data_IF_424039515985
#
_entry.id   IF_424039515985
#
_cell.length_a   1.000
_cell.length_b   1.000
_cell.length_c   1.000
_cell.angle_alpha   90.00
_cell.angle_beta   90.00
_cell.angle_gamma   90.00
#
_symmetry.space_group_name_H-M   'P 1'
#
loop_
_entity.id
_entity.type
_entity.pdbx_description
1 polymer ?
#
# COMPACT_ATOMS: atom_id res chain seq x y z
N UNK A 1 0.14 10.68 25.86
CA UNK A 1 1.40 11.18 25.02
C UNK A 1 1.52 10.42 23.56
N UNK A 2 1.48 9.20 23.65
CA UNK A 2 1.22 8.61 22.54
C UNK A 2 0.68 8.33 21.46
N UNK A 3 -0.71 8.61 22.08
CA UNK A 3 -2.15 8.62 21.31
C UNK A 3 -2.10 10.18 20.18
N UNK A 4 -1.50 11.26 20.82
CA UNK A 4 -1.32 12.27 19.94
C UNK A 4 -0.30 11.95 19.08
N UNK A 5 0.59 11.58 19.24
CA UNK A 5 1.82 11.14 18.31
C UNK A 5 1.35 10.14 17.31
N UNK A 6 0.76 9.18 17.59
CA UNK A 6 -0.08 8.59 16.22
C UNK A 6 -1.08 9.32 15.69
N UNK A 7 -1.86 9.97 15.96
CA UNK A 7 -2.69 10.89 15.36
C UNK A 7 -2.17 12.19 14.80
N UNK A 8 -1.00 12.58 14.81
CA UNK A 8 -0.22 13.53 13.96
C UNK A 8 0.35 12.84 13.12
N UNK A 9 0.75 11.67 12.80
CA UNK A 9 1.35 10.58 12.40
C UNK A 9 0.16 10.43 10.90
N UNK A 10 -1.02 9.71 11.71
CA UNK A 10 -2.10 9.91 10.59
C UNK A 10 -2.40 10.80 9.99
N UNK A 11 -2.75 12.17 10.69
CA UNK A 11 -3.22 13.02 9.97
C UNK A 11 -2.08 13.93 8.79
N UNK A 12 -0.91 13.62 9.39
CA UNK A 12 0.01 14.06 7.93
C UNK A 12 0.10 13.18 7.16
N UNK A 13 -0.29 11.66 7.34
CA UNK A 13 -0.54 10.73 6.09
C UNK A 13 -1.33 11.12 5.78
N UNK A 14 -2.62 11.10 6.03
CA UNK A 14 -3.46 11.83 5.45
C UNK A 14 -3.63 13.17 4.46
N UNK A 15 -3.11 14.01 5.05
CA UNK A 15 -3.31 15.32 3.88
C UNK A 15 -2.35 15.17 2.81
N UNK A 16 -1.14 14.23 3.23
CA UNK A 16 -0.38 14.26 2.28
C UNK A 16 -1.35 13.05 1.07
N UNK A 17 -1.69 12.19 1.34
CA UNK A 17 -2.29 11.32 0.02
C UNK A 17 -3.83 12.55 -0.16
N UNK A 18 -4.53 12.82 0.11
CA UNK A 18 -5.33 13.98 -0.03
C UNK A 18 -5.13 14.94 -0.98
N UNK A 19 -3.66 15.35 -0.49
CA UNK A 19 -3.02 16.55 -1.46
C UNK A 19 -3.20 16.77 -3.14
N UNK A 20 -2.99 14.70 -3.58
CA UNK A 20 -3.22 15.29 -4.97
C UNK A 20 -3.75 13.54 -5.30
N UNK A 21 -4.57 13.70 -5.03
CA UNK A 21 -5.57 12.04 -5.16
C UNK A 21 -5.14 11.68 -6.55
N UNK A 22 -5.17 12.42 -7.57
CA UNK A 22 -5.08 11.99 -8.96
C UNK A 22 -3.33 11.31 -9.06
N UNK A 23 -2.09 11.75 -8.97
CA UNK A 23 -0.96 11.23 -8.26
C UNK A 23 -0.67 10.09 -7.74
N UNK A 24 -2.00 10.07 -6.36
CA UNK A 24 -1.51 8.80 -5.31
C UNK A 24 -2.04 7.43 -6.42
N UNK A 25 -3.62 7.90 -7.36
CA UNK A 25 -4.55 6.98 -7.51
C UNK A 25 -3.17 6.06 -8.74
N UNK A 26 -2.27 6.78 -9.29
CA UNK A 26 -1.25 6.18 -10.61
C UNK A 26 -0.39 5.27 -9.25
N UNK A 27 0.01 5.44 -8.20
CA UNK A 27 0.97 4.55 -7.04
C UNK A 27 0.09 3.54 -6.54
N UNK A 28 -1.61 3.69 -6.47
CA UNK A 28 -2.03 2.90 -6.01
C UNK A 28 -2.57 1.35 -7.28
N UNK A 29 -2.41 1.86 -8.56
CA UNK A 29 -2.63 0.74 -9.45
C UNK A 29 -1.76 0.26 -9.74
N UNK A 30 -0.10 0.69 -9.41
CA UNK A 30 1.54 0.13 -9.40
C UNK A 30 1.24 -0.82 -8.38
N UNK A 31 0.80 -0.62 -6.86
CA UNK A 31 0.74 -1.18 -6.11
C UNK A 31 0.04 -2.16 -6.11
N UNK A 32 -1.12 -2.21 -6.56
CA UNK A 32 -2.19 -3.70 -7.04
C UNK A 32 -2.02 -4.49 -7.80
N UNK A 33 -0.61 -3.77 -8.74
CA UNK A 33 -0.29 -5.28 -9.72
C UNK A 33 0.93 -5.68 -8.64
N UNK A 34 1.57 -5.24 -7.98
CA UNK A 34 2.77 -5.88 -7.18
C UNK A 34 2.36 -6.57 -6.18
N UNK A 35 0.68 -6.20 -5.04
CA UNK A 35 0.32 -6.95 -4.60
C UNK A 35 -0.09 -8.35 -4.95
N UNK A 36 -0.94 -8.19 -6.46
CA UNK A 36 -1.59 -9.35 -7.61
C UNK A 36 -0.38 -10.54 -7.68
N UNK A 37 1.18 -10.29 -7.87
CA UNK A 37 2.57 -11.23 -7.98
C UNK A 37 2.57 -11.85 -6.93
N UNK A 38 2.59 -10.83 -5.69
CA UNK A 38 2.97 -11.70 -4.50
C UNK A 38 1.69 -13.03 -4.25
N UNK A 39 0.64 -12.42 -4.17
CA UNK A 39 -0.44 -12.94 -3.88
C UNK A 39 -0.07 -14.08 -5.16
N UNK A 40 0.08 -14.17 -6.12
CA UNK A 40 -0.10 -15.44 -6.98
C UNK A 40 1.28 -16.25 -6.99
N UNK A 41 2.16 -16.62 -6.12
CA UNK A 41 3.46 -16.52 -5.73
C UNK A 41 3.37 -17.34 -4.54
N UNK A 42 2.44 -17.01 -3.66
CA UNK A 42 1.90 -17.55 -2.41
C UNK A 42 1.20 -18.69 -2.61
N UNK A 43 -0.01 -18.36 -3.47
CA UNK A 43 -1.02 -19.67 -3.86
C UNK A 43 0.00 -20.90 -4.61
N UNK A 44 1.12 -20.23 -5.24
CA UNK A 44 1.13 -21.51 -6.30
C UNK A 44 2.91 -21.45 -5.52
N UNK A 45 2.87 -22.24 -4.38
CA UNK A 45 4.38 -22.28 -4.28
C UNK A 45 6.10 -22.24 -4.69
N UNK A 46 5.86 -20.88 -5.13
CA UNK A 46 7.08 -20.52 -5.69
C UNK A 46 7.09 -20.55 -7.61
N UNK A 47 5.74 -20.77 -8.21
CA UNK A 47 5.73 -20.74 -9.68
C UNK A 47 5.73 -19.38 -10.19
N UNK A 48 6.68 -18.14 -10.48
CA UNK A 48 6.85 -17.13 -10.82
C UNK A 48 6.45 -17.02 -12.02
N UNK A 49 6.39 -17.85 -12.69
CA UNK A 49 6.13 -17.85 -14.60
C UNK A 49 5.05 -17.18 -14.87
N UNK A 50 3.70 -17.26 -13.97
CA UNK A 50 2.40 -16.57 -13.71
C UNK A 50 2.73 -15.39 -13.15
N UNK A 51 3.87 -14.55 -13.40
CA UNK A 51 3.77 -13.08 -13.15
C UNK A 51 4.77 -12.47 -14.11
N UNK A 52 4.97 -12.94 -15.16
CA UNK A 52 5.43 -12.37 -15.93
C UNK A 52 4.39 -11.28 -16.67
N UNK A 53 3.52 -11.54 -17.29
CA UNK A 53 2.45 -10.52 -17.69
C UNK A 53 2.21 -9.68 -16.75
N UNK A 54 1.89 -10.08 -15.60
CA UNK A 54 1.77 -8.85 -13.81
C UNK A 54 2.96 -8.00 -13.99
N UNK A 55 3.76 -8.84 -14.25
CA UNK A 55 5.47 -7.85 -14.27
C UNK A 55 5.67 -6.62 -15.38
N UNK A 56 5.56 -7.24 -16.69
CA UNK A 56 5.45 -5.89 -17.24
C UNK A 56 4.16 -5.08 -17.22
N UNK A 57 2.93 -5.02 -17.19
CA UNK A 57 2.82 -4.43 -16.74
C UNK A 57 2.72 -3.55 -15.43
N UNK A 58 3.57 -3.53 -14.55
CA UNK A 58 3.69 -3.37 -13.23
C UNK A 58 5.08 -2.58 -13.74
N UNK A 59 5.58 -3.05 -14.65
CA UNK A 59 7.22 -2.10 -15.00
C UNK A 59 6.85 -1.15 -15.95
N UNK A 60 5.50 -0.90 -16.85
CA UNK A 60 5.03 0.24 -18.01
C UNK A 60 4.67 0.76 -16.99
N UNK A 61 3.32 0.66 -16.20
CA UNK A 61 3.14 1.81 -15.14
C UNK A 61 4.58 2.19 -14.10
N UNK A 62 5.46 1.65 -13.71
CA UNK A 62 6.80 2.06 -13.11
C UNK A 62 7.29 3.08 -13.77
N UNK A 63 7.26 2.77 -14.95
CA UNK A 63 8.05 4.00 -15.82
C UNK A 63 7.25 5.42 -16.29
N UNK A 64 5.74 5.21 -16.67
CA UNK A 64 5.17 6.36 -16.19
C UNK A 64 4.90 7.04 -15.27
N UNK A 65 5.26 6.37 -13.99
CA UNK A 65 5.09 7.18 -12.74
C UNK A 65 6.63 7.94 -12.99
N UNK A 66 7.74 7.38 -12.88
CA UNK A 66 9.13 7.51 -13.05
C UNK A 66 9.54 8.89 -14.41
N UNK A 67 8.85 8.99 -15.17
CA UNK A 67 8.95 9.78 -16.25
C UNK A 67 8.95 11.15 -15.94
N UNK A 68 7.10 11.23 -14.89
CA UNK A 68 6.79 12.39 -14.32
C UNK A 68 7.29 12.92 -13.47
N UNK A 69 8.48 12.49 -12.89
CA UNK A 69 8.84 12.69 -11.69
C UNK A 69 10.47 13.15 -11.74
N UNK A 70 10.57 15.19 -11.70
CA UNK A 70 11.42 15.26 -11.83
C UNK A 70 12.63 15.79 -10.65
N UNK A 71 13.58 16.25 -10.91
CA UNK A 71 14.52 16.18 -9.80
C UNK A 71 14.33 17.20 -8.23
N UNK A 72 13.46 18.37 -9.00
CA UNK A 72 12.36 19.58 -8.05
C UNK A 72 11.61 18.81 -7.32
N UNK A 73 10.76 17.18 -7.52
CA UNK A 73 9.63 17.08 -7.37
C UNK A 73 9.66 16.61 -5.67
N UNK A 74 8.39 16.66 -5.34
CA UNK A 74 7.86 16.18 -3.84
C UNK A 74 9.02 15.29 -3.23
N UNK A 75 9.76 15.19 -2.26
CA UNK A 75 10.50 13.70 -1.84
C UNK A 75 9.81 12.90 -1.18
N UNK A 76 8.41 13.36 -0.97
CA UNK A 76 7.26 11.99 -0.65
C UNK A 76 7.10 10.79 -1.63
N UNK A 77 6.74 11.70 -3.24
CA UNK A 77 6.56 11.02 -4.03
C UNK A 77 7.77 10.04 -4.67
N UNK A 78 8.81 10.74 -4.33
CA UNK A 78 10.36 9.30 -4.69
C UNK A 78 10.32 8.41 -4.01
N UNK A 79 10.27 8.83 -2.37
CA UNK A 79 9.99 7.98 -1.57
C UNK A 79 9.21 6.39 -1.51
N UNK A 80 8.00 7.08 -1.97
CA UNK A 80 7.10 5.56 -2.37
C UNK A 80 7.70 5.36 -3.69
N UNK A 81 8.11 6.16 -4.93
CA UNK A 81 8.30 4.84 -6.17
C UNK A 81 10.14 4.24 -5.43
N UNK A 82 10.68 5.15 -4.69
CA UNK A 82 11.92 4.22 -4.07
C UNK A 82 11.19 2.20 -3.72
N UNK A 83 10.14 3.10 -2.50
CA UNK A 83 9.47 1.62 -2.08
C UNK A 83 9.38 0.36 -2.56
N UNK A 84 8.83 1.19 -4.36
CA UNK A 84 7.91 0.10 -5.10
C UNK A 84 8.95 -0.45 -6.28
N UNK A 85 10.16 0.17 -6.17
CA UNK A 85 10.85 -0.11 -6.65
C UNK A 85 11.93 -1.22 -6.07
N UNK A 86 12.21 -0.97 -4.73
CA UNK A 86 12.85 -2.07 -4.05
C UNK A 86 12.01 -3.25 -3.61
N UNK A 87 10.92 -3.02 -3.38
CA UNK A 87 10.11 -4.21 -3.19
C UNK A 87 9.56 -5.06 -4.48
N UNK A 88 9.70 -4.73 -5.78
CA UNK A 88 9.73 -5.25 -7.06
C UNK A 88 10.73 -5.80 -6.85
N UNK A 89 11.88 -5.41 -6.65
CA UNK A 89 13.52 -6.35 -6.89
C UNK A 89 13.17 -7.47 -5.69
N UNK A 90 13.01 -7.30 -4.81
CA UNK A 90 12.89 -8.02 -3.67
C UNK A 90 11.84 -9.47 -4.05
N UNK A 91 10.39 -8.72 -4.69
CA UNK A 91 9.48 -10.05 -5.18
C UNK A 91 10.88 -11.01 -6.33
N UNK A 92 11.28 -9.96 -7.34
CA UNK A 92 12.32 -10.71 -8.61
C UNK A 92 13.37 -12.04 -7.37
N UNK A 93 13.84 -11.28 -6.97
CA UNK A 93 14.98 -12.21 -5.89
C UNK A 93 14.01 -13.28 -5.66
N UNK A 94 13.04 -13.07 -4.91
CA UNK A 94 11.99 -14.67 -4.61
C UNK A 94 12.26 -15.74 -5.36
N UNK A 95 11.94 -14.99 -6.97
CA UNK A 95 11.37 -15.68 -7.66
C UNK A 95 13.00 -16.29 -8.84
N UNK A 96 14.11 -15.67 -8.30
CA UNK A 96 15.28 -15.94 -8.81
C UNK A 96 16.14 -17.59 -8.75
N UNK A 97 15.25 -18.14 -7.55
CA UNK A 97 15.33 -19.91 -7.62
C UNK A 97 15.28 -20.34 -8.99
N UNK A 98 14.22 -19.80 -9.69
CA UNK A 98 14.12 -20.56 -11.28
C UNK A 98 14.86 -19.58 -12.05
N UNK A 99 16.15 -20.09 -12.34
CA UNK A 99 16.94 -19.60 -13.72
C UNK A 99 16.25 -18.99 -14.83
N UNK A 100 15.46 -19.49 -14.96
CA UNK A 100 14.36 -19.55 -16.39
C UNK A 100 13.64 -18.33 -16.76
N UNK A 101 13.15 -17.28 -15.43
CA UNK A 101 12.42 -16.35 -16.09
C UNK A 101 12.89 -15.12 -15.97
N UNK A 102 12.51 -14.16 -16.98
CA UNK A 102 13.61 -13.13 -17.03
C UNK A 102 12.35 -11.93 -17.06
N UNK A 103 12.16 -11.49 -15.74
CA UNK A 103 11.55 -10.32 -15.20
C UNK A 103 11.87 -9.14 -15.97
N UNK A 104 11.01 -8.28 -16.53
CA UNK A 104 11.38 -6.84 -16.69
C UNK A 104 12.54 -6.15 -15.57
N UNK A 105 13.37 -5.05 -16.18
CA UNK A 105 14.55 -4.51 -15.39
C UNK A 105 13.56 -3.28 -15.32
N UNK A 106 13.45 -2.82 -13.96
CA UNK A 106 12.84 -0.95 -14.06
C UNK A 106 13.72 -0.22 -14.39
N UNK A 107 13.96 1.02 -15.02
CA UNK A 107 14.74 1.96 -14.72
C UNK A 107 15.02 2.84 -13.31
N UNK A 108 16.56 2.98 -13.15
CA UNK A 108 16.46 3.49 -11.35
C UNK A 108 16.41 5.20 -11.66
N UNK A 109 15.63 5.25 -10.35
CA UNK A 109 14.77 6.09 -10.29
C UNK A 109 16.03 7.78 -10.37
N UNK A 110 15.34 9.13 -11.16
CA UNK A 110 16.19 9.91 -11.28
C UNK A 110 16.13 10.76 -9.74
N UNK A 111 16.71 10.87 -9.39
CA UNK A 111 17.04 11.46 -7.81
C UNK A 111 18.79 12.02 -7.60
N UNK A 112 18.82 13.44 -7.41
CA UNK A 112 20.50 13.87 -7.04
C UNK A 112 20.86 12.96 -6.14
N UNK A 113 22.13 12.59 -6.42
CA UNK A 113 23.04 11.53 -5.48
C UNK A 113 22.76 11.47 -4.45
N UNK A 114 22.28 12.54 -3.92
CA UNK A 114 22.10 12.91 -1.83
C UNK A 114 20.60 11.85 -1.48
N UNK A 115 20.10 11.46 -2.44
CA UNK A 115 18.21 11.24 -2.02
C UNK A 115 18.81 9.35 -1.60
N UNK A 116 19.71 8.99 -2.06
CA UNK A 116 20.18 7.52 -1.45
C UNK A 116 20.53 7.23 -0.90
N UNK A 117 21.99 7.99 -0.05
CA UNK A 117 22.55 7.97 0.94
C UNK A 117 21.58 8.40 2.35
N UNK A 118 20.64 9.01 2.21
CA UNK A 118 20.06 9.13 3.17
C UNK A 118 19.18 7.93 3.91
N UNK A 119 18.29 6.98 2.61
CA UNK A 119 17.98 6.07 2.97
C UNK A 119 18.59 4.47 3.28
N UNK A 120 20.10 4.40 2.70
CA UNK A 120 20.80 3.35 3.01
C UNK A 120 21.20 3.34 4.54
N UNK A 121 21.03 4.48 5.25
CA UNK A 121 21.80 4.57 6.58
C UNK A 121 21.09 4.38 7.32
N UNK A 122 19.47 4.18 7.00
CA UNK A 122 18.20 3.69 8.26
C UNK A 122 18.12 2.48 7.98
N UNK A 123 18.33 1.66 6.91
CA UNK A 123 17.92 0.02 6.49
C UNK A 123 19.03 -0.51 7.02
N UNK A 124 20.60 -0.39 7.20
CA UNK A 124 21.68 -1.01 7.76
C UNK A 124 21.27 -1.15 8.96
N UNK A 125 20.92 -1.00 9.74
CA UNK A 125 20.27 -1.12 11.36
C UNK A 125 18.72 -1.78 11.76
N UNK A 126 17.84 -1.93 11.19
CA UNK A 126 16.88 -3.23 11.61
C UNK A 126 16.51 -4.31 10.63
N UNK A 127 15.79 -5.28 11.26
CA UNK A 127 15.42 -6.55 10.57
C UNK A 127 14.08 -6.37 10.27
N UNK A 128 13.84 -5.90 8.80
CA UNK A 128 13.02 -5.67 7.41
C UNK A 128 11.98 -6.88 8.09
N UNK A 129 12.17 -7.81 8.20
CA UNK A 129 11.10 -8.68 8.53
C UNK A 129 10.26 -8.20 10.04
N UNK A 130 10.36 -7.15 10.78
CA UNK A 130 9.61 -7.12 12.27
C UNK A 130 8.38 -6.04 11.88
N UNK A 131 8.99 -5.34 11.07
CA UNK A 131 7.95 -3.80 10.81
C UNK A 131 6.97 -3.64 9.58
N UNK A 132 6.97 -4.97 8.77
CA UNK A 132 5.65 -4.99 7.53
C UNK A 132 4.65 -5.53 7.58
N UNK A 133 4.84 -5.98 8.83
CA UNK A 133 3.34 -7.14 9.45
C UNK A 133 2.41 -6.42 10.03
N UNK A 134 2.80 -5.42 10.96
CA UNK A 134 1.99 -4.75 11.98
C UNK A 134 1.33 -3.50 11.21
N UNK A 135 2.13 -2.84 10.01
CA UNK A 135 1.51 -2.06 9.15
C UNK A 135 0.63 -2.49 8.29
N UNK A 136 0.41 -3.72 7.98
CA UNK A 136 -0.41 -3.83 6.88
C UNK A 136 -2.16 -4.12 7.65
N UNK A 137 -1.64 -5.18 8.98
CA UNK A 137 -3.02 -5.65 9.81
C UNK A 137 -3.61 -4.21 10.09
N UNK A 138 -2.99 -2.96 10.39
CA UNK A 138 -3.72 -1.71 11.12
C UNK A 138 -4.53 -1.22 10.23
N UNK A 139 -4.34 -1.49 9.04
CA UNK A 139 -5.30 -0.33 7.94
C UNK A 139 -6.50 -1.56 7.70
N UNK A 140 -6.71 -2.76 7.95
CA UNK A 140 -7.88 -3.72 7.67
C UNK A 140 -8.71 -3.71 8.62
N UNK A 141 -8.22 -3.86 9.92
CA UNK A 141 -8.96 -3.98 11.12
C UNK A 141 -10.05 -2.85 11.14
N UNK A 142 -9.96 -1.37 11.30
CA UNK A 142 -10.81 -0.38 11.42
C UNK A 142 -11.62 -0.23 9.61
N UNK A 143 -11.40 -0.11 9.04
CA UNK A 143 -12.34 -0.31 7.65
C UNK A 143 -13.03 -0.90 7.49
N UNK A 144 -12.84 -2.12 8.16
CA UNK A 144 -14.15 -3.58 8.12
C UNK A 144 -14.83 -3.24 9.22
N UNK A 145 -14.32 -2.59 10.83
CA UNK A 145 -15.26 -2.77 12.13
C UNK A 145 -16.10 -1.04 11.56
N UNK A 146 -15.74 -0.27 10.86
CA UNK A 146 -16.20 0.92 10.71
C UNK A 146 -17.33 1.25 9.73
N UNK A 147 -17.51 0.20 8.76
CA UNK A 147 -18.29 -0.39 7.64
C UNK A 147 -19.57 -1.16 8.50
N UNK A 148 -18.85 -2.09 9.14
CA UNK A 148 -20.06 -2.80 10.28
C UNK A 148 -20.52 -2.16 11.42
N UNK A 149 -19.95 -1.29 12.16
CA UNK A 149 -20.36 -0.10 12.83
C UNK A 149 -21.65 0.33 12.05
N UNK A 150 -21.24 1.05 11.07
CA UNK A 150 -22.57 1.78 10.40
C UNK A 150 -23.64 0.96 10.33
N UNK A 151 -24.10 -0.18 9.50
CA UNK A 151 -24.47 -1.07 9.74
C UNK A 151 -25.19 -1.43 10.25
N UNK A 152 -24.50 -1.92 11.55
CA UNK A 152 -25.39 -2.05 12.76
C UNK A 152 -25.96 -1.32 13.79
N UNK A 153 -25.17 0.27 13.69
CA UNK A 153 -25.84 1.30 14.65
C UNK A 153 -27.42 1.53 14.05
N UNK A 154 -27.25 1.43 12.40
CA UNK A 154 -28.42 1.86 11.38
C UNK A 154 -29.26 0.57 11.76
N UNK A 155 -29.21 -0.59 11.88
CA UNK A 155 -29.77 -1.70 11.88
C UNK A 155 -30.28 -1.81 13.92
N UNK A 156 -29.86 -0.81 14.71
CA UNK A 156 -30.00 -1.28 16.14
C UNK A 156 -31.53 0.17 16.31
N UNK A 157 -31.48 1.52 15.49
CA UNK A 157 -32.18 2.39 15.46
C UNK A 157 -33.45 2.23 14.82
N UNK A 158 -33.53 1.32 13.87
CA UNK A 158 -34.72 0.56 13.38
C UNK A 158 -35.54 -0.41 14.05
N UNK A 159 -35.09 -1.22 14.81
CA UNK A 159 -35.89 -1.88 16.18
C UNK A 159 -36.51 -1.22 17.02
N UNK A 160 -35.53 -0.43 17.64
CA UNK A 160 -35.75 0.58 18.99
C UNK A 160 -37.27 1.32 18.17
N UNK A 161 -37.19 2.44 17.50
CA UNK A 161 -38.40 2.81 17.00
C UNK A 161 -39.63 1.90 16.91
N UNK A 162 -39.53 0.65 16.01
CA UNK A 162 -40.81 -0.38 15.83
C UNK A 162 -41.27 -0.59 17.42
N UNK A 163 -40.55 -1.09 18.20
CA UNK A 163 -40.82 -1.35 19.91
C UNK A 163 -41.40 -0.17 20.56
N UNK A 164 -40.95 1.06 20.43
CA UNK A 164 -41.50 1.91 21.01
C UNK A 164 -43.05 2.50 20.64
N UNK A 165 -43.15 2.36 18.65
CA UNK A 165 -44.35 2.42 18.38
C UNK A 165 -45.29 1.73 18.52
N UNK A 166 -44.98 0.03 18.92
CA UNK A 166 -45.73 -1.18 19.21
C UNK A 166 -46.36 -0.99 21.09
N UNK A 167 -45.39 0.05 21.25
CA UNK A 167 -45.71 0.07 23.00
C UNK A 167 -46.66 1.32 23.18
N UNK A 168 -46.74 2.36 22.06
CA UNK A 168 -47.87 3.73 22.36
C UNK A 168 -49.23 2.70 21.52
N UNK A 169 -49.12 1.86 20.68
CA UNK A 169 -50.79 1.23 20.42
C UNK A 169 -50.83 0.63 21.33
N UNK A 170 -50.67 0.14 22.27
CA UNK A 170 -51.51 -0.95 23.41
C UNK A 170 -51.40 -0.13 24.70
N UNK A 171 -51.66 1.17 25.08
CA UNK A 171 -52.25 2.80 25.67
C UNK A 171 -53.02 2.93 24.92
#
# INVERSE_FOLDING_TARGET
EAYNIYKDLINKKGDFMNKDIKEMSKFYEALQILCKMYTKIDESKSNCTKCLDDAQKFADEYEKINGNYNDTEDRTYKKILLTLFDDYDNLKKKCDNDQSINFPTLSPIKTPDNFAQNFENRSSSSSIASTLIPVLLTFSIPFFLGIAYKYSLFGFGKRSQKQYLRKRLKK
#
